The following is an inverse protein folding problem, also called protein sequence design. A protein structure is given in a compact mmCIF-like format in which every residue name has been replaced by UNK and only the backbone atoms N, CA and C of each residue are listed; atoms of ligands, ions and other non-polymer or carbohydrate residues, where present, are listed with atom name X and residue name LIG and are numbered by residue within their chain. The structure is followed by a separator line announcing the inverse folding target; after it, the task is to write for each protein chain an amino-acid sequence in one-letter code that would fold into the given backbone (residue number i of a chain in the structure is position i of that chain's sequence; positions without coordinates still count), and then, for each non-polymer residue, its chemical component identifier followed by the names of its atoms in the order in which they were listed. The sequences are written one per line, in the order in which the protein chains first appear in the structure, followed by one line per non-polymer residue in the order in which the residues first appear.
data_IF_055722531108
#
_entry.id   IF_055722531108
#
_cell.length_a   1.000
_cell.length_b   1.000
_cell.length_c   1.000
_cell.angle_alpha   90.00
_cell.angle_beta   90.00
_cell.angle_gamma   90.00
#
_symmetry.space_group_name_H-M   'P 1'
#
loop_
_entity.id
_entity.type
_entity.pdbx_description
1 polymer ?
#
# COMPACT_ATOMS: atom_id res chain seq x y z
N UNK A 1 -23.87 26.24 22.06
CA UNK A 1 -24.96 25.90 21.32
C UNK A 1 -24.80 26.24 19.78
N UNK A 2 -24.79 25.62 19.04
CA UNK A 2 -24.64 26.20 17.34
C UNK A 2 -26.08 26.71 16.99
N UNK A 3 -26.04 27.44 16.18
CA UNK A 3 -27.09 27.78 14.98
C UNK A 3 -27.62 27.25 14.21
N UNK A 4 -29.07 26.67 14.47
CA UNK A 4 -29.18 25.55 13.98
C UNK A 4 -29.10 23.93 13.54
N UNK A 5 -29.31 23.48 15.14
CA UNK A 5 -28.41 22.23 15.34
C UNK A 5 -30.03 21.25 15.46
N UNK A 6 -31.37 21.40 15.30
CA UNK A 6 -32.34 20.33 15.21
C UNK A 6 -32.17 19.65 13.90
N UNK A 7 -32.75 18.71 13.82
CA UNK A 7 -33.42 17.96 12.78
C UNK A 7 -33.68 18.21 11.60
N UNK A 8 -35.02 19.18 11.74
CA UNK A 8 -35.54 19.67 10.72
C UNK A 8 -35.33 20.96 9.93
N UNK A 9 -34.90 20.87 8.71
CA UNK A 9 -34.42 22.04 7.99
C UNK A 9 -34.84 23.06 8.05
N UNK A 10 -34.81 24.36 7.86
CA UNK A 10 -35.74 25.70 7.72
C UNK A 10 -35.94 25.40 5.83
N UNK A 11 -36.94 26.21 5.87
CA UNK A 11 -37.92 25.65 4.50
C UNK A 11 -37.98 27.26 3.43
N UNK A 12 -37.49 27.48 3.07
CA UNK A 12 -37.36 28.86 1.83
C UNK A 12 -38.41 28.35 0.45
N UNK A 13 -39.59 28.97 -0.04
CA UNK A 13 -40.18 28.37 -0.64
C UNK A 13 -40.62 30.02 -1.53
N UNK A 14 -40.62 29.96 -2.91
CA UNK A 14 -40.88 30.83 -3.78
C UNK A 14 -43.14 30.80 -3.18
N UNK A 15 -43.40 31.85 -3.01
CA UNK A 15 -44.75 31.73 -2.74
C UNK A 15 -45.48 32.95 -3.79
N UNK A 16 -46.52 32.32 -4.52
CA UNK A 16 -46.97 33.07 -5.64
C UNK A 16 -47.92 33.73 -5.32
N UNK A 17 -48.73 33.90 -3.76
CA UNK A 17 -50.30 34.47 -3.21
C UNK A 17 -49.33 35.39 -2.22
N UNK A 18 -48.16 35.46 -1.77
CA UNK A 18 -48.12 36.47 -0.51
C UNK A 18 -46.86 37.62 -1.13
N UNK A 19 -47.27 37.74 -2.35
CA UNK A 19 -46.98 39.37 -2.42
C UNK A 19 -47.68 40.11 -2.83
N UNK A 20 -46.76 41.30 -1.63
CA UNK A 20 -47.61 42.78 -1.58
C UNK A 20 -47.84 43.24 -2.82
N UNK A 21 -46.18 43.34 -3.47
CA UNK A 21 -46.31 43.82 -4.78
C UNK A 21 -45.72 43.36 -5.57
N UNK A 22 -45.22 42.68 -7.07
CA UNK A 22 -44.31 41.97 -8.19
C UNK A 22 -44.80 40.93 -7.97
N UNK A 23 -44.28 40.35 -9.04
CA UNK A 23 -44.73 38.58 -9.32
C UNK A 23 -44.29 37.73 -8.53
N UNK A 24 -43.84 38.16 -7.24
CA UNK A 24 -43.61 36.75 -6.28
C UNK A 24 -42.83 36.77 -4.92
N UNK A 25 -43.45 36.25 -3.89
CA UNK A 25 -43.41 36.70 -2.73
C UNK A 25 -42.01 35.12 -2.41
N UNK A 26 -42.05 35.85 -1.15
CA UNK A 26 -40.70 34.18 -0.37
C UNK A 26 -41.20 34.00 0.62
N UNK A 27 -41.77 32.65 0.91
CA UNK A 27 -42.26 32.00 2.44
C UNK A 27 -40.85 31.24 2.97
N UNK A 28 -40.53 32.22 4.82
CA UNK A 28 -39.49 31.42 4.76
C UNK A 28 -39.85 30.61 6.55
N UNK A 29 -40.01 29.38 6.19
CA UNK A 29 -40.43 29.11 7.49
C UNK A 29 -39.66 27.81 8.14
N UNK A 30 -40.02 28.06 9.29
CA UNK A 30 -39.04 27.25 10.66
C UNK A 30 -40.01 25.98 11.61
N UNK A 31 -39.34 25.11 12.09
CA UNK A 31 -40.21 24.38 13.07
C UNK A 31 -39.47 24.67 14.37
N UNK A 32 -38.37 24.75 14.32
CA UNK A 32 -37.53 24.69 15.77
C UNK A 32 -37.15 25.82 16.27
N UNK A 33 -37.09 26.21 17.86
CA UNK A 33 -37.10 27.38 17.71
C UNK A 33 -35.47 28.03 18.09
N UNK A 34 -35.74 29.26 17.81
CA UNK A 34 -34.32 29.95 18.00
C UNK A 34 -33.82 30.24 18.71
N UNK A 35 -32.66 28.94 19.29
CA UNK A 35 -32.09 29.26 20.91
C UNK A 35 -30.40 30.35 20.86
N UNK A 36 -29.87 29.78 20.04
CA UNK A 36 -28.27 30.51 19.83
C UNK A 36 -28.01 31.19 18.21
N UNK A 37 -27.52 32.33 18.02
CA UNK A 37 -27.11 32.60 17.10
C UNK A 37 -28.35 33.01 15.74
N UNK A 38 -27.54 34.13 14.69
CA UNK A 38 -28.70 33.86 13.53
C UNK A 38 -29.35 33.06 12.88
N UNK A 39 -30.01 33.28 12.55
CA UNK A 39 -31.18 32.71 11.27
C UNK A 39 -31.75 34.04 10.49
N UNK A 40 -31.18 33.29 9.00
CA UNK A 40 -31.69 33.68 7.97
C UNK A 40 -31.61 33.37 6.71
N UNK A 41 -32.04 33.89 5.36
CA UNK A 41 -32.17 33.17 4.09
C UNK A 41 -30.51 33.42 3.66
N UNK A 42 -29.84 32.59 3.21
CA UNK A 42 -28.48 32.42 2.72
C UNK A 42 -28.43 31.71 1.31
N UNK A 43 -27.96 33.38 0.43
CA UNK A 43 -28.31 32.69 -0.87
C UNK A 43 -26.39 32.48 -1.37
N UNK A 44 -25.93 31.37 -1.87
CA UNK A 44 -25.59 30.99 -2.24
C UNK A 44 -25.12 31.07 -3.53
N UNK A 45 -24.10 31.45 -3.62
CA UNK A 45 -23.11 31.85 -4.93
C UNK A 45 -22.40 30.67 -5.85
N UNK A 46 -22.51 29.72 -5.14
CA UNK A 46 -22.03 28.20 -5.84
C UNK A 46 -22.45 26.86 -5.25
N UNK A 47 -21.86 25.74 -5.00
CA UNK A 47 -22.37 24.56 -4.47
C UNK A 47 -23.32 24.46 -3.45
N UNK A 48 -24.38 24.33 -2.93
CA UNK A 48 -24.67 24.18 -1.54
C UNK A 48 -25.64 22.96 -1.83
N UNK A 49 -25.49 21.75 -0.47
CA UNK A 49 -24.28 21.83 0.40
C UNK A 49 -22.65 22.15 -0.42
N UNK A 50 -21.89 22.23 0.34
CA UNK A 50 -20.66 22.53 0.01
C UNK A 50 -20.42 21.18 -0.49
N UNK A 51 -19.75 20.71 -1.57
CA UNK A 51 -19.12 19.78 -1.65
C UNK A 51 -17.68 19.24 -1.32
N UNK A 52 -17.42 18.31 -0.43
CA UNK A 52 -16.27 17.50 0.33
C UNK A 52 -16.02 16.36 -0.33
N UNK A 53 -14.75 16.25 -0.27
CA UNK A 53 -13.63 14.43 0.52
C UNK A 53 -13.93 13.99 1.03
N UNK A 54 -14.27 13.06 2.20
CA UNK A 54 -14.21 12.65 3.02
C UNK A 54 -13.30 11.43 3.31
N UNK A 55 -12.52 11.42 4.45
CA UNK A 55 -11.87 10.77 5.23
C UNK A 55 -12.87 9.45 5.35
N UNK A 56 -11.96 8.39 5.86
CA UNK A 56 -12.52 7.05 6.22
C UNK A 56 -13.60 7.04 7.58
N UNK A 57 -14.82 6.98 6.81
CA UNK A 57 -15.71 6.56 7.76
C UNK A 57 -17.27 7.38 7.13
N UNK A 58 -17.36 8.37 5.97
CA UNK A 58 -18.15 9.02 5.04
C UNK A 58 -18.30 8.14 4.13
N UNK A 59 -19.59 8.73 3.87
CA UNK A 59 -20.26 8.13 2.43
C UNK A 59 -20.68 8.56 1.40
N UNK A 60 -20.65 8.59 0.29
CA UNK A 60 -20.58 9.36 -0.75
C UNK A 60 -22.28 9.40 -0.70
N UNK A 61 -22.45 10.98 -1.16
CA UNK A 61 -23.36 11.48 -0.89
C UNK A 61 -24.87 11.89 0.21
N UNK A 62 -23.50 11.65 1.57
CA UNK A 62 -23.78 11.85 2.95
C UNK A 62 -23.94 13.72 3.25
N UNK A 63 -24.71 13.74 3.68
CA UNK A 63 -24.98 15.05 4.02
C UNK A 63 -24.75 15.26 5.43
N UNK A 64 -23.42 16.11 6.19
CA UNK A 64 -23.44 16.55 7.20
C UNK A 64 -23.20 18.05 7.63
N UNK A 65 -23.66 18.46 8.86
CA UNK A 65 -23.49 19.59 9.30
C UNK A 65 -21.81 19.73 10.12
N UNK A 66 -21.15 20.39 9.50
CA UNK A 66 -19.90 20.74 10.42
C UNK A 66 -19.91 22.31 11.19
N UNK A 67 -19.40 21.91 12.31
CA UNK A 67 -19.57 23.32 12.95
C UNK A 67 -18.24 24.31 12.40
N UNK A 68 -18.79 25.20 12.33
CA UNK A 68 -17.63 26.49 12.35
C UNK A 68 -17.64 27.60 12.60
N UNK A 69 -16.91 27.59 14.14
CA UNK A 69 -17.32 28.47 15.76
C UNK A 69 -19.08 28.26 15.87
N UNK A 70 -19.94 29.43 16.01
CA UNK A 70 -20.84 28.99 16.57
C UNK A 70 -21.92 28.38 14.92
N UNK A 71 -21.31 28.69 14.19
CA UNK A 71 -22.37 28.03 12.97
C UNK A 71 -22.17 26.68 12.66
N UNK A 72 -23.27 25.76 11.91
CA UNK A 72 -23.65 24.90 11.40
C UNK A 72 -23.54 25.13 10.07
N UNK A 73 -22.24 23.87 8.96
CA UNK A 73 -21.92 24.34 7.79
C UNK A 73 -22.74 23.10 6.72
N UNK A 74 -23.73 23.19 6.12
CA UNK A 74 -23.51 21.65 5.91
C UNK A 74 -22.88 21.16 4.49
N UNK A 75 -22.45 20.06 4.56
CA UNK A 75 -21.30 19.66 3.67
C UNK A 75 -21.62 18.31 2.93
N UNK A 76 -21.79 17.98 1.86
CA UNK A 76 -22.17 17.05 1.44
C UNK A 76 -20.85 15.92 0.72
N UNK A 77 -20.71 15.26 1.00
CA UNK A 77 -19.91 14.11 0.55
C UNK A 77 -19.86 13.67 -0.75
N UNK A 78 -19.05 14.29 -1.68
CA UNK A 78 -19.09 13.39 -3.43
C UNK A 78 -17.74 12.09 -3.21
N UNK A 79 -16.69 12.12 -2.85
CA UNK A 79 -15.53 11.26 -2.58
C UNK A 79 -15.26 11.25 -1.79
N UNK A 80 -14.72 9.98 -1.44
CA UNK A 80 -14.11 9.25 -0.25
C UNK A 80 -12.52 9.08 -0.39
N UNK A 81 -11.45 9.56 0.75
CA UNK A 81 -10.28 9.01 0.20
C UNK A 81 -9.81 8.11 1.77
N UNK A 82 -9.21 7.49 1.80
CA UNK A 82 -8.33 6.64 2.77
C UNK A 82 -7.54 7.53 4.08
N UNK A 83 -6.77 8.23 3.62
CA UNK A 83 -5.71 8.73 3.69
C UNK A 83 -5.45 10.43 3.59
N UNK A 84 -4.98 11.47 4.06
CA UNK A 84 -4.03 12.64 3.26
C UNK A 84 -3.47 13.29 4.11
N UNK A 85 -2.20 13.31 3.42
CA UNK A 85 -0.55 13.77 4.12
C UNK A 85 -0.84 15.05 5.47
N UNK A 86 -0.12 14.67 6.46
CA UNK A 86 -0.23 15.18 7.55
C UNK A 86 -1.79 14.88 8.87
N UNK A 87 -2.81 14.36 8.26
CA UNK A 87 -3.53 13.65 8.28
C UNK A 87 -4.15 12.37 9.30
N UNK A 88 -4.06 12.47 10.16
CA UNK A 88 -4.42 10.59 10.61
C UNK A 88 -5.63 10.34 11.09
N UNK A 89 -6.38 9.67 10.85
CA UNK A 89 -7.75 9.02 10.15
C UNK A 89 -8.03 8.67 11.88
N UNK A 90 -7.37 7.89 12.28
CA UNK A 90 -7.30 6.93 13.13
C UNK A 90 -7.45 7.94 14.35
N UNK A 91 -7.03 8.61 14.92
CA UNK A 91 -7.29 9.90 15.96
C UNK A 91 -7.94 11.07 15.53
N UNK A 92 -8.49 11.86 14.34
CA UNK A 92 -9.23 12.47 13.52
C UNK A 92 -10.04 12.18 12.98
N UNK A 93 -11.21 12.33 12.54
CA UNK A 93 -12.08 12.47 11.28
C UNK A 93 -12.21 13.96 10.66
N UNK A 94 -11.75 13.76 8.96
CA UNK A 94 -11.16 14.25 8.56
C UNK A 94 -11.59 14.59 7.20
N UNK A 95 -11.93 15.90 6.47
CA UNK A 95 -12.36 15.83 5.03
C UNK A 95 -12.19 17.37 4.14
N UNK A 96 -11.69 17.01 3.05
CA UNK A 96 -10.94 18.09 2.26
C UNK A 96 -12.48 18.85 1.48
N UNK A 97 -12.23 20.59 1.65
CA UNK A 97 -12.75 20.99 1.09
C UNK A 97 -12.06 21.81 0.20
N UNK A 98 -12.96 22.32 -1.22
CA UNK A 98 -12.34 23.65 -2.26
C UNK A 98 -12.16 24.51 -1.09
N UNK A 99 -10.65 25.52 -1.24
CA UNK A 99 -10.66 26.69 -0.71
C UNK A 99 -11.16 27.88 -1.08
N UNK A 100 -11.51 27.65 -2.39
CA UNK A 100 -12.00 28.51 -2.79
C UNK A 100 -13.54 28.71 -2.38
N UNK A 101 -14.36 27.51 -2.61
CA UNK A 101 -16.07 27.86 -2.26
C UNK A 101 -16.26 27.73 -0.73
N UNK A 102 -15.47 27.16 -0.04
CA UNK A 102 -15.47 27.50 1.80
C UNK A 102 -14.96 29.27 2.29
N UNK A 103 -14.35 29.95 1.41
CA UNK A 103 -13.95 30.93 1.58
C UNK A 103 -15.23 31.92 1.10
N UNK A 104 -15.71 31.46 -0.03
CA UNK A 104 -16.98 32.36 -0.52
C UNK A 104 -18.32 31.99 0.04
N UNK A 105 -18.42 30.50 0.81
CA UNK A 105 -19.91 30.74 1.77
C UNK A 105 -19.21 31.14 2.66
N UNK A 106 -18.17 31.10 3.72
CA UNK A 106 -17.64 32.09 5.05
C UNK A 106 -17.76 33.30 4.79
N UNK A 107 -17.70 34.10 3.69
CA UNK A 107 -17.63 35.23 3.53
C UNK A 107 -19.03 36.15 3.34
N UNK A 108 -19.74 35.70 3.35
CA UNK A 108 -21.37 35.74 3.53
C UNK A 108 -21.75 35.10 5.05
N UNK A 109 -21.40 34.28 5.82
CA UNK A 109 -22.09 33.92 7.03
C UNK A 109 -21.63 35.38 7.71
N UNK A 110 -22.61 36.24 8.75
CA UNK A 110 -22.36 36.93 9.75
C UNK A 110 -21.33 37.07 10.52
N UNK A 111 -20.62 35.72 10.73
CA UNK A 111 -19.81 35.63 11.79
C UNK A 111 -18.73 34.46 11.08
N UNK A 112 -17.94 34.89 10.42
CA UNK A 112 -16.71 34.26 9.68
C UNK A 112 -15.59 34.46 10.18
N UNK A 113 -14.65 34.12 10.92
CA UNK A 113 -13.39 34.10 11.22
C UNK A 113 -12.84 33.14 10.33
N UNK A 114 -12.00 33.34 9.17
CA UNK A 114 -11.69 32.25 8.67
C UNK A 114 -10.13 32.23 9.27
N UNK A 115 -9.36 31.31 9.32
CA UNK A 115 -8.32 31.01 10.34
C UNK A 115 -6.79 31.09 9.28
N UNK A 116 -5.62 31.20 10.09
CA UNK A 116 -4.83 31.34 8.58
C UNK A 116 -4.45 29.53 8.64
N UNK A 117 -4.34 29.75 7.19
CA UNK A 117 -3.70 27.94 6.68
C UNK A 117 -2.55 27.56 7.64
N UNK A 118 -2.84 26.53 8.10
CA UNK A 118 -1.66 25.48 9.11
C UNK A 118 -0.76 24.99 8.19
N UNK A 119 -0.62 25.15 6.98
CA UNK A 119 0.06 24.06 6.03
C UNK A 119 -0.38 24.39 4.62
N UNK A 120 0.69 24.75 3.63
CA UNK A 120 1.21 24.97 2.36
C UNK A 120 1.65 24.05 1.72
N UNK A 121 1.08 23.43 0.34
CA UNK A 121 1.76 22.36 -0.08
C UNK A 121 1.99 22.82 -1.70
N UNK A 122 3.84 23.01 -1.76
CA UNK A 122 4.40 23.95 -3.10
C UNK A 122 4.96 22.63 -4.17
N UNK A 123 4.13 22.29 -5.43
CA UNK A 123 4.86 21.75 -6.04
C UNK A 123 5.48 22.22 -7.07
N UNK A 124 6.99 21.76 -7.13
CA UNK A 124 7.87 22.71 -7.83
C UNK A 124 7.96 22.01 -8.97
N UNK A 125 8.38 22.81 -10.71
CA UNK A 125 8.75 22.14 -11.74
C UNK A 125 9.86 21.88 -11.70
N UNK A 126 10.20 20.65 -12.52
CA UNK A 126 10.96 19.58 -12.47
C UNK A 126 12.68 20.28 -12.89
N UNK A 127 12.60 21.42 -13.45
CA UNK A 127 13.56 21.90 -13.59
C UNK A 127 13.97 22.95 -12.64
N UNK A 128 13.44 23.39 -11.69
CA UNK A 128 13.90 24.28 -10.18
C UNK A 128 14.75 23.86 -9.20
N UNK A 129 15.53 24.74 -9.03
CA UNK A 129 16.64 24.05 -8.03
C UNK A 129 15.68 24.36 -6.88
N UNK A 130 15.69 23.37 -6.10
CA UNK A 130 15.08 22.93 -4.95
C UNK A 130 15.41 23.56 -3.72
N UNK A 131 16.86 23.53 -3.76
CA UNK A 131 17.71 24.11 -2.59
C UNK A 131 17.26 25.49 -2.37
N UNK A 132 17.92 26.12 -3.58
CA UNK A 132 17.37 27.77 -3.97
C UNK A 132 16.17 28.29 -3.46
N UNK A 133 15.41 27.52 -4.12
CA UNK A 133 13.67 27.71 -3.62
C UNK A 133 13.57 27.51 -2.30
N UNK A 134 14.00 26.52 -1.05
CA UNK A 134 14.26 26.51 -0.01
C UNK A 134 14.46 28.06 0.88
N UNK A 135 15.63 28.04 0.38
CA UNK A 135 16.42 29.82 0.48
C UNK A 135 15.68 30.71 0.31
N UNK A 136 14.78 30.98 -0.93
CA UNK A 136 14.21 32.08 -1.26
C UNK A 136 13.34 32.69 -0.23
N UNK A 137 12.62 31.01 -0.22
CA UNK A 137 11.12 31.19 0.82
C UNK A 137 11.78 31.64 2.36
N UNK A 138 12.74 31.06 2.01
CA UNK A 138 13.49 31.35 4.05
C UNK A 138 13.67 32.95 3.88
N UNK A 139 14.37 33.79 3.02
CA UNK A 139 14.52 34.78 3.15
C UNK A 139 13.09 35.71 2.89
N UNK A 140 12.38 35.72 1.79
CA UNK A 140 10.73 35.91 1.70
C UNK A 140 10.39 36.02 3.25
N UNK A 141 9.85 35.25 3.87
CA UNK A 141 9.33 34.74 5.10
C UNK A 141 10.29 34.50 6.39
N UNK A 142 11.29 34.98 7.49
CA UNK A 142 11.76 35.03 8.07
C UNK A 142 11.81 34.35 8.97
N UNK A 143 11.72 33.72 9.76
CA UNK A 143 11.23 32.72 11.74
C UNK A 143 9.65 32.76 11.35
N UNK A 144 8.83 32.64 10.68
CA UNK A 144 7.41 32.52 10.47
C UNK A 144 6.96 30.90 9.79
N UNK A 145 7.55 30.39 9.42
CA UNK A 145 7.15 29.43 8.93
C UNK A 145 7.93 27.88 8.56
N UNK A 146 8.14 27.03 8.71
CA UNK A 146 8.99 25.68 8.55
C UNK A 146 9.00 25.29 7.46
N UNK A 147 9.85 25.14 6.54
CA UNK A 147 9.72 24.68 5.44
C UNK A 147 10.36 23.47 5.40
N UNK A 148 9.76 22.00 5.03
CA UNK A 148 10.19 20.73 4.88
C UNK A 148 9.81 20.46 3.49
N UNK A 149 11.07 19.97 3.32
CA UNK A 149 11.16 19.54 1.54
C UNK A 149 10.69 18.03 1.62
N UNK A 150 9.83 17.75 1.10
CA UNK A 150 8.95 16.59 1.15
C UNK A 150 9.81 15.15 0.62
N UNK A 151 10.36 15.41 -0.31
CA UNK A 151 11.91 14.29 -0.99
C UNK A 151 13.02 14.06 -0.19
N UNK A 152 13.30 14.88 0.39
CA UNK A 152 14.52 15.07 1.50
C UNK A 152 13.89 13.85 2.23
N UNK A 153 12.58 14.17 2.75
CA UNK A 153 12.04 13.86 4.19
C UNK A 153 11.84 12.21 3.61
N UNK A 154 11.19 11.86 2.79
CA UNK A 154 11.05 10.75 2.23
C UNK A 154 12.48 9.89 1.81
N UNK A 155 13.21 10.45 1.35
CA UNK A 155 15.06 9.83 1.28
C UNK A 155 15.31 9.68 2.49
N UNK A 156 15.19 10.18 3.67
CA UNK A 156 16.24 10.24 4.96
C UNK A 156 15.15 8.93 5.20
N UNK A 157 14.04 8.53 5.25
CA UNK A 157 13.17 7.63 5.47
C UNK A 157 13.28 6.07 4.86
N UNK A 158 13.56 6.43 3.88
CA UNK A 158 13.77 5.28 2.71
C UNK A 158 14.92 4.44 3.46
N UNK A 159 16.59 5.30 3.61
CA UNK A 159 17.68 5.29 3.93
C UNK A 159 17.43 4.92 5.77
N UNK A 160 16.17 5.39 6.20
CA UNK A 160 16.41 4.45 7.71
C UNK A 160 16.25 3.36 7.85
N UNK A 161 17.44 2.51 9.03
CA UNK A 161 17.55 1.15 9.38
C UNK A 161 16.48 0.42 9.95
N UNK A 162 15.67 1.46 10.83
CA UNK A 162 15.15 1.05 11.65
C UNK A 162 13.24 1.25 11.09
N UNK A 163 13.35 2.09 9.68
CA UNK A 163 12.54 1.91 8.99
C UNK A 163 11.94 1.48 7.73
N UNK A 164 12.84 0.47 7.77
CA UNK A 164 13.17 -0.91 6.35
C UNK A 164 14.20 -0.51 5.25
N UNK A 165 15.13 0.62 5.71
CA UNK A 165 15.98 1.33 4.70
C UNK A 165 17.08 0.34 4.35
N UNK A 166 17.77 -0.62 5.42
CA UNK A 166 18.68 -1.75 5.27
C UNK A 166 18.41 -3.01 4.96
N UNK A 167 16.95 -3.16 4.60
CA UNK A 167 16.21 -4.57 4.68
C UNK A 167 16.89 -5.20 3.23
N UNK A 168 16.49 -4.50 2.15
CA UNK A 168 16.95 -4.98 0.96
C UNK A 168 18.03 -5.63 1.00
N UNK A 169 19.44 -4.95 1.42
CA UNK A 169 20.88 -5.80 1.68
C UNK A 169 20.31 -7.00 2.25
N UNK A 170 19.99 -7.05 3.47
CA UNK A 170 19.87 -8.23 4.51
C UNK A 170 19.30 -9.07 3.98
N UNK A 171 18.12 -8.88 3.02
CA UNK A 171 17.22 -9.63 2.04
C UNK A 171 18.05 -10.60 1.14
N UNK A 172 18.68 -10.37 0.22
CA UNK A 172 19.78 -10.18 -0.72
C UNK A 172 21.08 -11.56 -0.25
N UNK A 173 21.58 -11.07 0.58
CA UNK A 173 22.20 -11.55 1.79
C UNK A 173 21.82 -12.90 2.13
N UNK A 174 20.89 -13.15 2.43
CA UNK A 174 20.13 -13.71 3.10
C UNK A 174 19.59 -14.51 1.76
N UNK A 175 19.05 -14.30 0.77
CA UNK A 175 18.80 -15.17 -0.13
C UNK A 175 20.30 -15.83 -1.19
N UNK A 176 21.44 -15.48 -0.83
CA UNK A 176 22.72 -15.55 -1.29
C UNK A 176 22.86 -16.75 -0.21
N UNK A 177 22.96 -16.67 1.29
CA UNK A 177 22.94 -17.82 1.94
C UNK A 177 22.70 -19.09 2.11
N UNK A 178 20.86 -19.08 1.77
CA UNK A 178 19.85 -19.58 1.50
C UNK A 178 20.70 -20.47 0.43
N UNK A 179 20.77 -19.77 -0.82
CA UNK A 179 20.76 -20.01 -2.22
C UNK A 179 22.21 -21.15 -2.33
N UNK A 180 23.34 -20.94 -1.45
CA UNK A 180 24.62 -21.51 -0.92
C UNK A 180 24.63 -23.23 -0.54
N UNK A 181 23.37 -22.83 0.91
CA UNK A 181 22.74 -23.67 1.42
C UNK A 181 22.03 -25.26 0.74
N UNK A 182 21.13 -24.69 0.02
CA UNK A 182 20.68 -25.48 -0.95
C UNK A 182 21.33 -26.11 -2.36
N UNK A 183 22.11 -25.46 -2.77
CA UNK A 183 23.00 -25.90 -3.37
C UNK A 183 23.82 -26.79 -2.96
N UNK A 184 24.36 -26.72 -2.06
CA UNK A 184 25.61 -28.11 -0.99
C UNK A 184 24.67 -29.23 -0.71
N UNK A 185 23.16 -28.99 -0.05
CA UNK A 185 22.36 -29.96 0.18
C UNK A 185 21.70 -30.51 -0.96
N UNK A 186 21.35 -30.12 -2.36
CA UNK A 186 21.38 -30.69 -3.92
C UNK A 186 22.70 -31.42 -4.26
N UNK A 187 23.77 -31.28 -4.00
CA UNK A 187 24.93 -31.59 -4.60
C UNK A 187 25.71 -32.97 -3.34
N UNK A 188 25.21 -32.90 -2.37
CA UNK A 188 25.19 -34.04 -1.61
C UNK A 188 24.21 -35.02 -1.36
N UNK A 189 23.43 -34.73 -1.67
CA UNK A 189 22.37 -35.32 -2.33
C UNK A 189 22.61 -36.25 -3.55
N UNK A 190 22.88 -35.55 -4.48
CA UNK A 190 23.13 -35.97 -5.84
C UNK A 190 24.01 -36.96 -5.73
N UNK A 191 25.08 -37.00 -4.62
CA UNK A 191 26.21 -38.08 -4.77
C UNK A 191 26.07 -38.94 -3.74
N UNK A 192 25.29 -39.02 -3.18
CA UNK A 192 24.69 -40.25 -2.62
C UNK A 192 23.19 -40.82 -3.39
N UNK A 193 22.79 -40.25 -4.05
CA UNK A 193 21.75 -40.75 -4.85
C UNK A 193 22.34 -41.79 -5.88
N UNK A 194 23.44 -40.66 -6.19
CA UNK A 194 24.67 -41.76 -7.00
C UNK A 194 25.12 -42.97 -6.73
N UNK A 195 25.09 -43.11 -5.56
CA UNK A 195 26.00 -44.29 -4.84
C UNK A 195 24.70 -45.31 -4.66
N UNK A 196 23.85 -45.09 -4.51
CA UNK A 196 22.43 -45.69 -4.03
C UNK A 196 21.84 -46.43 -5.22
N UNK A 197 22.44 -45.90 -6.92
CA UNK A 197 21.73 -46.13 -7.92
C UNK A 197 21.84 -46.64 -8.88
N UNK A 198 23.12 -47.61 -8.51
CA UNK A 198 23.89 -48.62 -9.18
C UNK A 198 23.00 -49.84 -9.38
N UNK A 199 22.12 -50.00 -8.05
CA UNK A 199 21.29 -51.37 -8.45
C UNK A 199 20.28 -51.45 -9.68
N UNK A 200 19.42 -50.09 -9.38
CA UNK A 200 18.67 -49.53 -10.44
C UNK A 200 18.95 -49.64 -11.82
N UNK A 201 20.11 -49.41 -12.19
CA UNK A 201 20.63 -49.05 -13.59
C UNK A 201 20.89 -50.92 -14.31
N UNK A 202 21.32 -51.28 -13.40
CA UNK A 202 21.63 -52.91 -13.46
C UNK A 202 20.39 -53.64 -14.05
N UNK A 203 19.57 -53.34 -12.77
CA UNK A 203 17.68 -53.92 -13.60
C UNK A 203 17.16 -53.27 -14.96
N UNK A 204 17.46 -52.25 -14.71
CA UNK A 204 16.72 -51.31 -16.18
C UNK A 204 17.55 -52.33 -17.42
N UNK A 205 18.88 -52.04 -17.75
CA UNK A 205 19.77 -52.99 -17.98
C UNK A 205 19.04 -54.45 -18.80
N UNK A 206 19.00 -54.89 -17.58
CA UNK A 206 18.39 -56.50 -17.93
C UNK A 206 17.27 -56.54 -18.64
N UNK A 207 16.04 -55.51 -17.93
CA UNK A 207 15.17 -55.36 -19.32
C UNK A 207 15.02 -54.38 -20.55
N UNK A 208 16.11 -54.15 -21.15
CA UNK A 208 16.43 -53.63 -22.69
C UNK A 208 15.76 -52.22 -22.18
N UNK A 209 15.31 -51.66 -21.47
CA UNK A 209 15.22 -50.17 -21.92
C UNK A 209 16.12 -49.15 -22.71
N UNK A 210 15.70 -48.51 -23.06
CA UNK A 210 16.47 -47.40 -23.30
C UNK A 210 16.71 -46.12 -22.52
N UNK A 211 18.06 -45.79 -23.01
CA UNK A 211 18.80 -44.51 -22.17
C UNK A 211 17.90 -43.43 -22.25
N UNK A 212 17.07 -43.13 -23.36
CA UNK A 212 16.18 -42.05 -23.36
C UNK A 212 15.20 -42.75 -22.61
N UNK A 213 14.21 -43.55 -22.50
CA UNK A 213 13.36 -43.67 -21.38
C UNK A 213 13.61 -43.52 -19.94
N UNK A 214 14.53 -44.34 -19.57
CA UNK A 214 14.61 -44.00 -18.15
C UNK A 214 15.39 -42.32 -18.03
N UNK A 215 15.90 -41.47 -18.68
CA UNK A 215 16.11 -40.33 -18.65
C UNK A 215 14.60 -39.52 -18.36
N UNK A 216 14.11 -39.79 -19.47
CA UNK A 216 12.65 -38.80 -19.14
C UNK A 216 11.55 -39.45 -18.19
N UNK A 217 11.65 -40.53 -17.74
CA UNK A 217 11.04 -41.34 -16.20
C UNK A 217 11.48 -40.06 -15.29
N UNK A 218 13.22 -40.33 -14.94
CA UNK A 218 13.79 -39.37 -14.07
C UNK A 218 13.75 -38.12 -13.71
N UNK A 219 13.42 -37.73 -15.21
CA UNK A 219 13.46 -36.14 -15.22
C UNK A 219 11.94 -35.72 -14.86
N UNK A 220 11.07 -36.83 -15.11
CA UNK A 220 9.63 -35.90 -14.53
C UNK A 220 9.34 -36.42 -13.64
N UNK A 221 9.91 -37.52 -12.82
CA UNK A 221 10.23 -37.38 -11.57
C UNK A 221 10.49 -36.21 -10.53
N UNK A 222 11.67 -36.14 -11.22
CA UNK A 222 12.09 -35.02 -10.32
C UNK A 222 11.74 -33.27 -10.62
N UNK A 223 11.20 -33.62 -11.93
CA UNK A 223 9.80 -32.28 -12.10
C UNK A 223 8.72 -31.92 -11.29
N UNK A 224 8.44 -33.30 -10.94
CA UNK A 224 7.06 -33.38 -9.98
C UNK A 224 7.84 -33.00 -8.90
N UNK A 225 9.09 -33.56 -8.50
CA UNK A 225 9.43 -33.09 -6.71
C UNK A 225 9.44 -31.89 -6.46
N UNK A 226 10.04 -31.08 -7.74
CA UNK A 226 10.40 -29.58 -7.75
C UNK A 226 9.44 -28.69 -7.61
N UNK A 227 8.32 -29.11 -8.00
CA UNK A 227 7.42 -28.44 -8.15
C UNK A 227 6.32 -28.41 -7.22
N UNK A 228 6.24 -28.98 -6.54
CA UNK A 228 5.57 -29.97 -5.34
C UNK A 228 6.47 -28.68 -4.49
N UNK A 229 7.85 -29.01 -4.15
CA UNK A 229 8.55 -28.28 -3.19
C UNK A 229 8.53 -26.87 -3.28
N UNK A 230 8.90 -26.38 -4.50
CA UNK A 230 8.37 -25.23 -4.81
C UNK A 230 7.33 -24.24 -4.08
N UNK A 231 5.89 -25.09 -4.55
CA UNK A 231 4.93 -24.47 -4.05
C UNK A 231 4.43 -24.63 -2.85
N UNK A 232 5.25 -26.19 -1.69
CA UNK A 232 5.03 -25.98 -0.05
C UNK A 232 6.30 -25.54 0.17
N UNK A 233 7.54 -24.78 -0.41
CA UNK A 233 8.25 -23.63 0.07
C UNK A 233 7.50 -22.30 -0.11
N UNK A 234 7.16 -21.81 -1.39
CA UNK A 234 6.27 -20.57 -1.47
C UNK A 234 5.31 -20.39 -0.53
N UNK A 235 4.18 -21.52 -0.13
CA UNK A 235 2.96 -21.30 0.93
C UNK A 235 3.72 -21.16 2.44
N UNK A 236 4.84 -21.81 2.58
CA UNK A 236 5.27 -21.62 3.87
C UNK A 236 6.26 -20.78 4.18
N UNK A 237 6.63 -19.92 3.24
CA UNK A 237 7.35 -18.42 3.03
C UNK A 237 6.32 -18.03 3.28
N UNK A 238 5.17 -17.48 2.66
CA UNK A 238 4.24 -16.36 2.70
C UNK A 238 3.13 -16.66 3.96
N UNK A 239 3.02 -17.39 4.22
CA UNK A 239 1.50 -17.36 5.38
C UNK A 239 2.23 -17.24 6.39
N UNK A 240 3.41 -17.52 7.24
CA UNK A 240 3.63 -17.16 8.61
C UNK A 240 4.44 -15.67 7.88
N UNK A 241 4.80 -15.01 6.92
CA UNK A 241 5.44 -13.65 6.49
C UNK A 241 4.54 -12.98 7.02
N UNK A 242 2.82 -13.01 6.52
CA UNK A 242 1.58 -12.33 6.91
C UNK A 242 1.59 -12.08 8.01
N UNK A 243 1.40 -12.80 8.63
CA UNK A 243 1.47 -12.95 10.22
C UNK A 243 2.43 -12.07 11.24
N UNK A 244 3.69 -12.52 10.55
CA UNK A 244 5.11 -12.12 10.86
C UNK A 244 4.76 -9.82 10.97
N UNK A 245 4.39 -9.68 9.93
CA UNK A 245 3.97 -8.75 9.03
C UNK A 245 3.19 -7.63 10.11
N UNK A 246 2.05 -8.34 10.84
CA UNK A 246 1.04 -7.99 11.73
C UNK A 246 1.65 -7.62 13.28
N UNK A 247 2.58 -8.22 13.38
CA UNK A 247 3.36 -7.80 14.70
C UNK A 247 4.58 -7.26 14.78
N UNK A 248 4.94 -6.56 13.83
CA UNK A 248 5.92 -5.95 12.74
C UNK A 248 5.52 -4.58 12.88
N UNK A 249 4.64 -4.11 12.55
CA UNK A 249 3.60 -2.72 12.35
C UNK A 249 3.40 -1.56 13.58
N UNK A 250 4.54 -1.71 14.11
CA UNK A 250 4.96 -0.97 15.13
C UNK A 250 6.31 0.70 14.56
N UNK A 251 5.44 1.49 14.37
CA UNK A 251 6.74 2.79 14.42
C UNK A 251 7.57 2.65 15.74
N UNK A 252 9.00 3.62 15.54
CA UNK A 252 10.02 3.33 16.92
C UNK A 252 9.00 4.31 18.54
N UNK A 253 8.01 4.58 17.78
CA UNK A 253 7.36 5.06 19.04
C UNK A 253 6.04 4.09 19.73
N UNK A 254 5.85 2.61 18.78
CA UNK A 254 4.92 2.17 19.44
C UNK A 254 3.13 2.47 18.81
N UNK A 255 3.43 3.48 18.10
CA UNK A 255 2.54 3.35 17.44
C UNK A 255 2.00 3.05 15.80
N UNK A 256 0.91 2.52 15.63
CA UNK A 256 0.50 1.48 14.35
C UNK A 256 1.27 2.74 13.17
N UNK A 257 2.05 2.22 11.70
CA UNK A 257 2.52 2.94 10.79
C UNK A 257 1.20 3.74 9.86
N UNK A 258 1.41 4.68 9.81
CA UNK A 258 0.36 5.55 8.86
C UNK A 258 0.79 5.67 7.44
N UNK A 259 0.46 5.50 6.04
CA UNK A 259 -0.37 4.41 6.07
C UNK A 259 0.30 2.92 6.12
N UNK A 260 -0.23 1.92 7.20
CA UNK A 260 -0.55 0.48 6.82
C UNK A 260 0.66 -0.04 6.21
N UNK A 261 1.19 -1.01 6.37
CA UNK A 261 2.45 -1.69 5.53
C UNK A 261 1.79 -2.95 4.63
N UNK A 262 1.87 -2.80 3.51
CA UNK A 262 1.67 -3.63 3.06
C UNK A 262 2.71 -4.58 2.34
N UNK A 263 2.46 -6.05 2.11
CA UNK A 263 3.46 -6.43 1.81
C UNK A 263 3.88 -6.69 0.51
N UNK A 264 4.91 -6.20 -0.05
CA UNK A 264 5.63 -5.99 -1.13
C UNK A 264 6.79 -7.31 -1.13
N UNK A 265 6.03 -7.45 -2.67
CA UNK A 265 7.32 -8.97 -3.33
C UNK A 265 8.12 -8.15 -4.78
N UNK A 266 9.54 -8.13 -4.74
CA UNK A 266 10.02 -7.67 -5.49
C UNK A 266 10.06 -8.79 -6.13
N UNK A 267 9.34 -8.64 -7.91
CA UNK A 267 9.08 -9.38 -8.93
C UNK A 267 10.49 -9.98 -9.73
N UNK A 268 11.59 -8.79 -9.35
CA UNK A 268 12.93 -9.41 -9.83
C UNK A 268 13.80 -10.55 -8.84
N UNK A 269 13.60 -10.21 -7.49
CA UNK A 269 14.06 -11.58 -6.64
C UNK A 269 13.50 -12.56 -6.86
N UNK A 270 11.62 -12.55 -6.94
CA UNK A 270 11.55 -13.70 -7.36
C UNK A 270 11.02 -14.53 -7.87
N UNK A 271 11.70 -13.86 -9.31
CA UNK A 271 12.01 -14.75 -10.65
C UNK A 271 13.92 -14.88 -10.44
N UNK A 272 14.10 -14.47 -9.92
CA UNK A 272 15.72 -14.93 -9.78
C UNK A 272 15.42 -16.00 -8.96
N UNK A 273 15.43 -16.19 -7.97
CA UNK A 273 15.19 -17.27 -7.11
C UNK A 273 14.72 -18.56 -7.44
N UNK A 274 13.30 -18.14 -8.06
CA UNK A 274 12.55 -19.11 -8.78
C UNK A 274 13.40 -20.07 -10.31
N UNK A 275 14.24 -19.04 -10.85
CA UNK A 275 15.04 -19.58 -12.07
C UNK A 275 16.43 -20.19 -11.54
N UNK A 276 16.76 -19.81 -10.10
CA UNK A 276 17.72 -20.65 -9.32
C UNK A 276 17.26 -22.21 -9.05
N UNK A 277 15.93 -22.09 -8.31
CA UNK A 277 15.54 -23.36 -8.10
C UNK A 277 15.55 -24.39 -9.53
N UNK A 278 15.14 -23.71 -10.51
CA UNK A 278 14.73 -24.50 -11.51
C UNK A 278 16.21 -25.19 -12.09
N UNK A 279 17.50 -24.28 -12.23
CA UNK A 279 18.52 -24.21 -12.14
C UNK A 279 19.27 -25.63 -11.58
N UNK A 280 18.56 -25.40 -10.27
CA UNK A 280 19.69 -26.69 -9.45
C UNK A 280 19.20 -28.08 -9.41
N UNK A 281 17.61 -27.94 -9.93
CA UNK A 281 16.87 -28.61 -10.42
C UNK A 281 17.50 -29.38 -11.51
N UNK A 282 17.50 -29.10 -12.66
CA UNK A 282 18.20 -29.51 -14.34
C UNK A 282 19.53 -29.71 -13.81
N UNK A 283 20.39 -29.35 -12.77
CA UNK A 283 21.79 -29.45 -12.53
C UNK A 283 22.02 -30.59 -11.72
N UNK A 284 20.98 -31.09 -11.14
CA UNK A 284 20.72 -32.81 -10.36
C UNK A 284 20.27 -33.45 -11.35
N UNK A 285 19.87 -33.37 -11.86
CA UNK A 285 19.43 -33.95 -13.49
C UNK A 285 20.43 -34.48 -14.09
N UNK A 286 21.23 -32.96 -14.88
CA UNK A 286 22.58 -33.23 -15.45
C UNK A 286 23.57 -34.19 -14.86
N UNK A 287 23.97 -34.01 -13.47
CA UNK A 287 24.81 -34.47 -12.89
C UNK A 287 24.43 -36.31 -12.54
N UNK A 288 23.17 -36.76 -12.30
CA UNK A 288 22.28 -37.72 -12.09
C UNK A 288 22.94 -38.38 -13.27
N UNK A 289 22.57 -37.87 -14.66
CA UNK A 289 23.50 -38.58 -16.38
C UNK A 289 24.68 -38.63 -16.38
N UNK A 290 25.38 -37.26 -15.86
CA UNK A 290 26.83 -37.70 -16.33
C UNK A 290 27.60 -38.64 -14.97
N UNK A 291 27.19 -38.81 -14.29
CA UNK A 291 27.55 -40.21 -12.88
C UNK A 291 27.15 -41.42 -14.08
N UNK A 292 25.98 -41.57 -14.28
CA UNK A 292 25.57 -43.10 -15.30
C UNK A 292 26.49 -43.17 -15.98
N UNK A 293 26.56 -42.42 -16.82
CA UNK A 293 27.82 -42.63 -18.21
C UNK A 293 29.39 -42.97 -17.61
N UNK A 294 29.58 -42.54 -16.44
CA UNK A 294 30.99 -42.51 -16.00
C UNK A 294 31.55 -44.27 -15.25
N UNK A 295 29.96 -44.68 -15.03
CA UNK A 295 30.36 -45.77 -13.98
C UNK A 295 30.90 -47.23 -15.81
N UNK A 296 32.01 -47.68 -15.60
CA UNK A 296 32.58 -48.16 -16.52
C UNK A 296 31.74 -49.66 -16.58
N UNK A 297 31.82 -50.44 -17.85
CA UNK A 297 30.19 -51.20 -17.59
C UNK A 297 31.51 -52.88 -17.51
N UNK A 298 33.11 -52.80 -16.86
CA UNK A 298 33.68 -53.36 -17.06
C UNK A 298 34.29 -53.70 -15.30
N UNK A 299 33.98 -52.93 -14.04
CA UNK A 299 34.03 -52.66 -12.87
C UNK A 299 32.60 -53.48 -12.33
N UNK A 300 31.12 -53.38 -12.69
CA UNK A 300 30.28 -53.60 -11.80
C UNK A 300 30.43 -54.74 -12.12
N UNK A 301 30.77 -55.87 -13.29
CA UNK A 301 30.69 -57.39 -13.13
C UNK A 301 31.84 -57.77 -12.61
N UNK A 302 32.72 -57.16 -11.94
CA UNK A 302 33.67 -57.75 -11.61
C UNK A 302 34.17 -57.71 -9.64
N UNK A 303 32.75 -56.89 -9.57
CA UNK A 303 33.05 -56.54 -7.73
C UNK A 303 31.40 -57.27 -7.56
N UNK A 304 31.30 -58.06 -7.85
CA UNK A 304 29.84 -59.24 -7.57
C UNK A 304 30.27 -60.11 -6.73
N UNK A 305 30.49 -59.87 -5.21
CA UNK A 305 30.15 -61.29 -4.15
C UNK A 305 28.35 -60.50 -3.64
#
# INVERSE_FOLDING_TARGET
PLANQGKTPDVARRAGISARTGGSGLQFSWKEPIANGQRGIHLPPGPFPLPAIGGPGFQVGQQVRVKLGSLAVPVQFVGVVSHFPTLRPDRRPFFLLDLSDFREYARRLPVSVIGRPAEMWLALDAAADREQVIEDIADLIPGLVSVRDAEAVASLAGRNPLAGGGWDGLTIFSMVAIGIAVLLTLTVHALVSVRMGRMDLAVVRVLGFSHRQFFLSLATERLIIAVLAIAAGAAMGYWPGLEVLELVDLTPQGNDPVPPLLPSVRGWLMAGVLTGMVAASALSVAFAVVAARRLNTAEVLRGGI
#
